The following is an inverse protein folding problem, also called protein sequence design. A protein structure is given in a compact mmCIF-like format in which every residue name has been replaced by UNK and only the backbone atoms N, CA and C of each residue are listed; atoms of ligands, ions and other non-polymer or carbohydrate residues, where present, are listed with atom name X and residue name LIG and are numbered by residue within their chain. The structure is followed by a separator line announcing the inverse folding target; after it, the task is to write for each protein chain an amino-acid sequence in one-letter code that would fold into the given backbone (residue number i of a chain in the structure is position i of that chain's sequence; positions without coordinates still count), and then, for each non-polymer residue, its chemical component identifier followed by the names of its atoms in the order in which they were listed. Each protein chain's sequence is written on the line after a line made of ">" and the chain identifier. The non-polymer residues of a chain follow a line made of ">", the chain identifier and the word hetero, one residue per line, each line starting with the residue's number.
data_IF_362479541358
#
_entry.id   IF_362479541358
#
_cell.length_a   1.000
_cell.length_b   1.000
_cell.length_c   1.000
_cell.angle_alpha   90.00
_cell.angle_beta   90.00
_cell.angle_gamma   90.00
#
_symmetry.space_group_name_H-M   'P 1'
#
loop_
_entity.id
_entity.type
_entity.pdbx_description
1 polymer ?
#
# COMPACT_ATOMS: atom_id res chain seq x y z
N UNK A 1 36.04 -44.29 14.87
CA UNK A 1 36.18 -45.05 13.56
C UNK A 1 34.46 -44.31 13.28
N UNK A 2 34.80 -43.50 12.01
CA UNK A 2 34.85 -43.94 10.69
C UNK A 2 34.06 -43.13 9.79
N UNK A 3 34.04 -42.26 8.96
CA UNK A 3 34.11 -41.93 8.13
C UNK A 3 32.83 -42.47 7.01
N UNK A 4 32.49 -41.51 6.09
CA UNK A 4 32.28 -41.76 4.76
C UNK A 4 31.41 -40.65 3.78
N UNK A 5 32.76 -39.99 3.57
CA UNK A 5 32.07 -38.83 2.27
C UNK A 5 31.32 -39.39 1.45
N UNK A 6 30.02 -38.17 0.55
CA UNK A 6 29.35 -38.26 0.04
C UNK A 6 29.21 -37.29 -0.91
N UNK A 7 30.06 -37.19 -1.90
CA UNK A 7 29.88 -36.65 -3.50
C UNK A 7 29.04 -35.70 -3.70
N UNK A 8 29.25 -34.51 -4.22
CA UNK A 8 28.45 -33.40 -4.31
C UNK A 8 28.48 -33.48 -5.97
N UNK A 9 27.47 -33.80 -6.82
CA UNK A 9 27.03 -33.80 -7.88
C UNK A 9 26.99 -31.83 -8.43
N UNK A 10 27.98 -31.66 -9.49
CA UNK A 10 28.43 -30.25 -9.97
C UNK A 10 26.74 -30.52 -11.11
N UNK A 11 26.10 -29.43 -10.77
CA UNK A 11 25.75 -29.40 -11.98
C UNK A 11 26.36 -28.38 -13.08
N UNK A 12 25.98 -28.75 -14.16
CA UNK A 12 27.15 -28.57 -15.55
C UNK A 12 26.67 -26.85 -16.45
N UNK A 13 27.35 -25.74 -16.64
CA UNK A 13 26.93 -25.13 -16.96
C UNK A 13 25.77 -24.88 -18.08
N UNK A 14 24.70 -24.18 -18.31
CA UNK A 14 24.24 -23.86 -19.35
C UNK A 14 24.30 -23.52 -20.35
N UNK A 15 24.28 -23.53 -21.74
CA UNK A 15 25.40 -22.75 -22.99
C UNK A 15 24.42 -21.68 -23.15
N UNK A 16 25.52 -20.60 -23.38
CA UNK A 16 25.28 -19.18 -23.40
C UNK A 16 24.60 -18.96 -25.45
N UNK A 17 23.54 -18.29 -25.10
CA UNK A 17 23.02 -17.99 -26.38
C UNK A 17 23.85 -16.71 -26.14
N UNK A 18 24.03 -16.52 -27.32
CA UNK A 18 24.93 -15.00 -27.90
C UNK A 18 23.29 -14.03 -27.99
N UNK A 19 23.80 -12.54 -27.22
CA UNK A 19 22.56 -11.34 -27.13
C UNK A 19 23.07 -10.90 -28.75
N UNK A 20 21.74 -10.79 -29.49
CA UNK A 20 22.15 -10.09 -30.14
C UNK A 20 22.33 -8.47 -29.81
N UNK A 21 23.17 -7.53 -30.73
CA UNK A 21 23.28 -6.37 -30.53
C UNK A 21 22.24 -5.41 -30.29
N UNK A 22 22.06 -4.91 -29.01
CA UNK A 22 21.24 -3.71 -29.34
C UNK A 22 21.54 -2.44 -30.15
N UNK A 23 20.34 -1.76 -30.69
CA UNK A 23 20.77 -0.46 -31.49
C UNK A 23 21.55 0.27 -30.66
N UNK A 24 22.53 0.99 -31.09
CA UNK A 24 23.29 1.91 -30.88
C UNK A 24 22.54 3.08 -30.94
N UNK A 25 21.92 3.89 -29.60
CA UNK A 25 21.48 5.27 -29.37
C UNK A 25 23.09 6.53 -30.15
N UNK A 26 22.59 6.73 -31.19
CA UNK A 26 23.69 7.71 -31.88
C UNK A 26 23.18 9.23 -31.09
N UNK A 27 23.44 10.12 -30.25
CA UNK A 27 23.41 11.14 -29.57
C UNK A 27 23.04 12.36 -31.02
N UNK A 28 21.81 12.14 -31.63
CA UNK A 28 21.53 13.74 -32.08
C UNK A 28 22.42 14.65 -31.45
N UNK A 29 22.81 15.37 -32.47
CA UNK A 29 23.51 17.20 -31.78
C UNK A 29 22.37 17.86 -31.08
N UNK A 30 22.92 18.63 -29.98
CA UNK A 30 22.39 19.73 -29.28
C UNK A 30 22.00 20.94 -30.04
N UNK A 31 20.36 21.06 -30.36
CA UNK A 31 20.26 22.65 -30.79
C UNK A 31 20.28 23.47 -30.14
N UNK A 32 21.19 24.66 -31.00
CA UNK A 32 21.61 25.98 -30.34
C UNK A 32 20.51 26.40 -29.43
N UNK A 33 19.86 26.31 -28.27
CA UNK A 33 19.47 26.94 -27.59
C UNK A 33 19.93 28.04 -26.77
N UNK A 34 19.34 29.43 -27.11
CA UNK A 34 19.93 31.03 -26.92
C UNK A 34 20.18 30.42 -24.94
N UNK A 35 21.47 30.55 -24.76
CA UNK A 35 21.83 31.20 -23.43
C UNK A 35 21.69 32.47 -22.75
N UNK A 36 20.59 32.56 -22.10
CA UNK A 36 20.16 33.54 -21.50
C UNK A 36 21.05 33.49 -20.08
N UNK A 37 22.03 33.80 -20.16
CA UNK A 37 23.07 33.70 -18.60
C UNK A 37 21.67 33.47 -17.19
N UNK A 38 21.83 32.69 -16.29
CA UNK A 38 21.03 32.79 -15.19
C UNK A 38 21.51 34.22 -14.70
N UNK A 39 20.40 35.14 -14.68
CA UNK A 39 20.45 35.90 -13.30
C UNK A 39 21.16 35.50 -11.90
N UNK A 40 21.66 36.25 -10.88
CA UNK A 40 21.55 35.96 -9.74
C UNK A 40 20.83 35.31 -9.27
N UNK A 41 20.53 34.12 -8.74
CA UNK A 41 19.52 33.39 -8.25
C UNK A 41 18.82 33.97 -7.21
N UNK A 42 17.77 35.50 -6.85
CA UNK A 42 17.00 35.70 -5.54
C UNK A 42 17.44 34.93 -4.42
N UNK A 43 17.80 35.17 -3.46
CA UNK A 43 18.09 35.09 -2.22
C UNK A 43 16.22 34.66 -1.72
N UNK A 44 15.81 33.17 -1.91
CA UNK A 44 14.59 33.10 -1.40
C UNK A 44 14.95 33.33 -0.15
N UNK A 45 14.41 33.69 0.92
CA UNK A 45 14.41 34.07 2.27
C UNK A 45 13.55 32.70 2.98
N UNK A 46 14.63 32.09 3.32
CA UNK A 46 14.29 30.59 4.39
C UNK A 46 13.59 31.04 5.77
N UNK A 47 11.97 31.02 5.18
CA UNK A 47 11.23 31.00 6.32
C UNK A 47 11.25 30.55 7.72
N UNK A 48 12.64 29.83 8.08
CA UNK A 48 12.78 28.67 8.82
C UNK A 48 14.61 28.83 9.10
N UNK A 49 14.90 29.25 10.43
CA UNK A 49 16.64 29.48 10.50
C UNK A 49 16.92 29.30 12.43
N UNK A 50 17.67 28.77 12.51
CA UNK A 50 18.14 28.16 14.05
C UNK A 50 17.63 26.72 14.14
N UNK A 51 17.45 26.87 15.46
CA UNK A 51 16.70 25.91 16.09
C UNK A 51 15.66 24.59 15.34
N UNK A 52 14.88 25.40 14.93
CA UNK A 52 13.89 25.11 14.14
C UNK A 52 14.00 24.10 12.72
N UNK A 53 15.10 24.50 12.62
CA UNK A 53 15.67 23.74 11.22
C UNK A 53 16.10 22.26 11.67
N UNK A 54 16.55 22.37 12.99
CA UNK A 54 17.19 21.03 13.11
C UNK A 54 15.75 20.19 13.84
N UNK A 55 14.60 20.55 14.34
CA UNK A 55 13.44 19.90 14.49
C UNK A 55 12.44 19.85 13.61
N UNK A 56 12.48 20.23 12.20
CA UNK A 56 11.72 19.93 11.23
C UNK A 56 12.66 18.90 10.37
N UNK A 57 11.37 17.57 10.54
CA UNK A 57 12.04 16.64 9.83
C UNK A 57 12.17 16.68 8.60
N UNK A 58 11.63 17.29 7.56
CA UNK A 58 11.84 18.15 5.61
C UNK A 58 13.01 18.42 5.86
N UNK A 59 13.54 19.43 6.39
CA UNK A 59 14.60 20.24 6.55
C UNK A 59 16.06 19.56 7.46
N UNK A 60 15.72 18.40 7.73
CA UNK A 60 16.79 18.38 9.02
C UNK A 60 17.40 17.36 8.06
N UNK A 61 19.12 18.16 8.18
CA UNK A 61 19.96 16.63 7.43
C UNK A 61 20.93 15.85 8.12
N UNK A 62 20.62 16.52 9.61
CA UNK A 62 21.46 15.56 10.73
C UNK A 62 22.97 16.25 10.75
N UNK A 63 23.80 15.18 11.08
CA UNK A 63 25.32 15.55 10.77
C UNK A 63 25.77 15.94 9.25
N UNK A 64 24.69 15.87 8.14
CA UNK A 64 25.46 16.40 6.46
C UNK A 64 25.22 17.68 6.57
N UNK A 65 24.48 18.35 7.29
CA UNK A 65 25.00 20.08 6.96
C UNK A 65 26.15 20.50 6.97
N UNK A 66 26.64 21.24 5.82
CA UNK A 66 28.17 21.41 5.09
C UNK A 66 28.08 22.59 6.84
N UNK A 67 29.69 23.12 6.73
CA UNK A 67 29.65 24.14 7.43
C UNK A 67 29.02 25.75 7.05
N UNK A 68 29.55 26.01 5.81
CA UNK A 68 28.30 26.87 4.95
C UNK A 68 27.28 26.68 5.23
N UNK A 69 26.47 25.81 5.10
CA UNK A 69 24.86 25.24 5.79
C UNK A 69 24.69 25.83 7.14
N UNK A 70 25.69 25.40 8.05
CA UNK A 70 25.34 25.72 9.70
C UNK A 70 25.47 27.20 10.18
N UNK A 71 26.48 27.44 9.06
CA UNK A 71 26.55 29.56 9.35
C UNK A 71 25.14 29.66 9.08
N UNK A 72 25.22 30.03 7.90
CA UNK A 72 23.84 30.60 6.61
C UNK A 72 22.34 30.21 7.68
N UNK A 73 22.24 28.83 8.08
CA UNK A 73 20.79 28.39 8.68
C UNK A 73 20.94 28.92 10.47
N UNK A 74 21.84 29.23 10.98
CA UNK A 74 22.19 29.93 12.22
C UNK A 74 22.18 28.27 13.26
N UNK A 75 22.67 27.34 12.86
CA UNK A 75 23.04 25.91 13.46
C UNK A 75 24.22 26.00 13.79
N UNK A 76 24.82 25.95 13.74
CA UNK A 76 26.34 26.45 14.13
C UNK A 76 26.61 26.14 15.76
N UNK A 77 26.65 25.12 15.98
CA UNK A 77 27.48 24.59 17.62
C UNK A 77 25.89 24.29 18.41
N UNK A 78 25.04 24.24 17.31
CA UNK A 78 22.98 23.31 17.49
C UNK A 78 23.84 21.43 17.25
N UNK A 79 24.73 21.31 16.20
CA UNK A 79 25.25 19.97 15.50
C UNK A 79 26.24 19.58 16.01
N UNK A 80 26.42 18.64 16.68
CA UNK A 80 27.73 18.06 16.50
C UNK A 80 29.30 18.51 15.26
N UNK A 81 30.77 19.02 15.56
CA UNK A 81 31.18 19.68 14.54
C UNK A 81 31.07 18.46 13.61
N UNK A 82 31.44 17.37 13.53
CA UNK A 82 32.23 16.30 12.51
C UNK A 82 30.60 16.80 11.08
N UNK A 83 31.21 16.81 10.28
CA UNK A 83 30.57 16.43 9.00
C UNK A 83 30.28 15.15 9.07
N UNK A 84 29.33 14.16 8.51
CA UNK A 84 28.97 13.03 8.15
C UNK A 84 28.13 13.03 6.86
N UNK A 85 28.67 12.34 5.78
CA UNK A 85 27.71 12.21 5.05
C UNK A 85 26.40 11.55 4.96
N UNK A 86 25.59 11.56 3.88
CA UNK A 86 23.94 11.06 4.42
C UNK A 86 24.57 8.96 4.50
N UNK A 87 25.39 8.97 3.46
CA UNK A 87 26.11 7.35 3.86
C UNK A 87 26.78 7.03 4.94
N UNK A 88 27.45 7.89 5.88
CA UNK A 88 27.77 7.36 6.97
C UNK A 88 26.73 7.73 7.77
N UNK A 89 25.54 8.34 7.64
CA UNK A 89 24.72 8.33 8.84
C UNK A 89 23.76 7.19 8.37
N UNK A 90 23.23 6.73 7.47
CA UNK A 90 22.86 5.43 6.84
C UNK A 90 23.65 4.44 7.22
N UNK A 91 25.19 4.07 7.42
CA UNK A 91 25.79 3.26 8.35
C UNK A 91 25.74 3.18 9.31
N UNK A 92 25.63 4.48 10.21
CA UNK A 92 25.00 4.50 11.85
C UNK A 92 23.71 4.02 11.90
N UNK A 93 22.50 4.47 11.11
CA UNK A 93 21.50 3.84 11.08
C UNK A 93 21.32 2.00 11.55
N UNK A 94 22.01 1.52 10.13
CA UNK A 94 21.89 0.02 10.00
C UNK A 94 22.53 -0.44 11.04
N UNK A 95 23.59 -0.27 11.78
CA UNK A 95 24.00 -0.73 12.76
C UNK A 95 23.52 -1.04 13.99
N UNK A 96 22.50 0.11 14.14
CA UNK A 96 21.43 0.28 15.18
C UNK A 96 20.08 -0.86 14.80
N UNK A 97 19.60 -0.59 13.80
CA UNK A 97 18.67 -1.56 13.44
C UNK A 97 19.42 -2.70 13.23
N UNK A 98 20.02 -3.50 12.80
CA UNK A 98 20.85 -5.11 12.68
C UNK A 98 20.94 -5.19 14.29
N UNK A 99 20.64 -4.67 15.46
CA UNK A 99 20.93 -4.78 16.83
C UNK A 99 19.57 -5.75 17.25
N UNK A 100 18.40 -5.33 16.21
CA UNK A 100 16.99 -5.05 17.09
C UNK A 100 17.00 -6.82 16.47
N UNK A 101 16.13 -7.63 17.63
CA UNK A 101 15.63 -8.79 17.17
C UNK A 101 14.67 -9.16 16.83
N UNK A 102 13.26 -8.28 16.87
CA UNK A 102 12.09 -7.79 16.21
C UNK A 102 11.58 -7.17 15.26
N UNK A 103 11.08 -7.62 14.31
CA UNK A 103 10.64 -6.70 13.23
C UNK A 103 9.80 -5.34 13.58
N UNK A 104 8.57 -5.39 15.15
CA UNK A 104 8.39 -4.26 15.62
C UNK A 104 9.49 -3.41 16.09
N UNK A 105 10.40 -3.76 16.61
CA UNK A 105 11.27 -2.95 17.21
C UNK A 105 12.53 -2.24 15.97
N UNK A 106 12.60 -3.15 14.74
CA UNK A 106 13.03 -2.58 13.47
C UNK A 106 12.20 -1.40 13.14
N UNK A 107 10.94 -1.45 13.02
CA UNK A 107 9.67 -0.95 12.45
C UNK A 107 9.70 0.14 13.08
N UNK A 108 10.12 0.31 14.42
CA UNK A 108 9.51 1.69 15.42
C UNK A 108 11.12 2.88 15.14
N UNK A 109 12.24 1.91 14.83
CA UNK A 109 13.43 2.66 14.64
C UNK A 109 12.89 3.45 13.80
N UNK A 110 12.08 2.89 12.41
CA UNK A 110 12.27 3.69 11.29
C UNK A 110 11.37 4.75 11.46
N UNK A 111 10.01 4.18 11.55
CA UNK A 111 9.09 5.51 12.23
C UNK A 111 9.93 6.74 12.93
N UNK A 112 10.79 6.26 14.40
CA UNK A 112 11.29 6.85 14.91
C UNK A 112 12.20 8.05 13.97
N UNK A 113 13.20 7.54 13.15
CA UNK A 113 13.70 8.22 11.77
C UNK A 113 13.12 9.32 10.85
N UNK A 114 12.11 8.63 10.64
CA UNK A 114 11.21 9.45 9.43
C UNK A 114 10.07 10.96 9.99
N UNK A 115 10.20 10.60 11.84
CA UNK A 115 9.60 11.69 12.58
C UNK A 115 10.97 12.67 12.94
N UNK A 116 12.51 12.27 12.78
CA UNK A 116 13.38 13.06 12.75
C UNK A 116 13.87 13.56 11.89
N UNK A 117 14.54 12.88 10.73
CA UNK A 117 14.63 13.01 9.41
C UNK A 117 14.41 12.34 7.90
N UNK A 118 13.61 13.11 7.95
CA UNK A 118 12.73 11.78 6.26
C UNK A 118 13.61 11.74 5.24
N UNK A 119 14.75 12.25 4.98
CA UNK A 119 15.37 12.69 3.98
C UNK A 119 16.62 11.01 4.35
N UNK A 120 17.09 11.03 5.62
CA UNK A 120 17.80 9.69 6.10
C UNK A 120 16.72 8.54 6.54
N UNK A 121 15.44 8.69 6.75
CA UNK A 121 14.72 7.15 6.36
C UNK A 121 14.66 7.19 4.80
N UNK A 122 14.24 8.04 4.34
CA UNK A 122 14.00 7.59 3.02
C UNK A 122 15.60 6.97 1.76
N UNK A 123 16.91 7.43 2.62
CA UNK A 123 17.54 7.44 1.85
C UNK A 123 18.37 6.01 2.53
N UNK A 124 17.77 5.39 3.96
CA UNK A 124 17.92 4.07 4.55
C UNK A 124 16.87 3.45 3.63
N UNK A 125 15.89 3.39 3.48
CA UNK A 125 14.58 2.62 2.75
C UNK A 125 15.26 2.36 1.27
N UNK A 126 15.44 3.41 0.39
CA UNK A 126 15.89 3.22 -0.86
C UNK A 126 16.94 2.55 -1.28
N UNK A 127 18.00 1.95 -0.20
CA UNK A 127 19.52 1.70 0.27
C UNK A 127 19.11 -0.09 -0.16
N UNK A 128 17.41 -0.54 0.23
CA UNK A 128 17.42 -1.78 0.05
C UNK A 128 15.87 -2.10 0.05
N UNK A 129 15.29 -1.87 -1.16
CA UNK A 129 13.76 -1.92 -0.64
C UNK A 129 13.07 -3.40 -0.41
N UNK A 130 13.59 -4.04 -1.01
CA UNK A 130 13.23 -5.70 -0.33
C UNK A 130 13.38 -5.98 0.71
N UNK A 131 14.18 -5.51 1.40
CA UNK A 131 14.91 -5.39 2.90
C UNK A 131 13.51 -4.93 3.92
N UNK A 132 13.57 -3.51 3.84
CA UNK A 132 12.63 -2.66 4.24
C UNK A 132 11.47 -2.77 3.82
N UNK A 133 10.69 -3.17 2.89
CA UNK A 133 9.66 -2.68 2.13
C UNK A 133 8.84 -3.78 3.81
N UNK A 134 9.25 -4.71 3.75
CA UNK A 134 8.08 -5.70 4.52
C UNK A 134 8.07 -5.48 6.50
N UNK A 135 9.29 -4.18 6.79
CA UNK A 135 9.21 -3.24 8.18
C UNK A 135 8.31 -2.63 8.06
N UNK A 136 8.71 -1.27 7.02
CA UNK A 136 7.65 -0.09 6.73
C UNK A 136 6.43 -0.42 6.70
N UNK A 137 6.07 -1.93 6.18
CA UNK A 137 4.47 -2.01 5.36
C UNK A 137 3.93 -3.68 5.50
N UNK A 138 3.59 -4.73 5.05
CA UNK A 138 3.18 -5.50 5.11
C UNK A 138 4.50 -6.97 5.10
N UNK A 139 4.55 -7.54 6.54
CA UNK A 139 3.61 -7.73 7.01
C UNK A 139 3.62 -7.09 8.32
N UNK A 140 4.77 -6.40 8.86
CA UNK A 140 5.00 -5.74 10.15
C UNK A 140 4.21 -4.61 10.67
N UNK A 141 3.84 -3.86 9.51
CA UNK A 141 2.75 -3.02 9.75
C UNK A 141 1.43 -3.40 10.20
N UNK A 142 0.66 -4.50 10.49
CA UNK A 142 -0.31 -5.16 10.93
C UNK A 142 0.03 -5.06 12.04
N UNK A 143 1.18 -5.69 12.65
CA UNK A 143 1.77 -5.63 14.37
C UNK A 143 1.39 -4.26 14.71
N UNK A 144 2.17 -3.48 13.67
CA UNK A 144 2.32 -2.43 14.61
C UNK A 144 1.31 -1.46 14.41
N UNK A 145 0.11 -1.95 14.12
CA UNK A 145 -1.41 -1.41 14.52
C UNK A 145 -1.95 -1.60 15.20
N UNK A 146 -1.82 -3.59 15.27
CA UNK A 146 -2.24 -3.86 16.80
C UNK A 146 -2.18 -3.19 17.89
N UNK A 147 -0.54 -2.77 18.01
CA UNK A 147 -0.14 -1.75 18.96
C UNK A 147 0.16 -0.53 18.29
N UNK A 148 -0.76 0.28 18.08
CA UNK A 148 -0.34 1.28 17.13
C UNK A 148 -0.44 2.26 18.45
N UNK A 149 -1.69 2.64 19.61
CA UNK A 149 -1.01 3.20 20.81
C UNK A 149 -0.07 3.15 21.71
N UNK A 150 0.85 2.23 21.11
CA UNK A 150 1.91 2.20 22.16
C UNK A 150 3.32 2.36 21.04
N UNK A 151 3.07 2.12 19.77
CA UNK A 151 4.32 2.37 18.68
C UNK A 151 4.46 3.46 17.90
N UNK A 152 3.02 4.17 17.71
CA UNK A 152 3.81 5.52 17.66
C UNK A 152 4.25 6.92 18.17
N UNK A 153 5.21 7.53 17.95
CA UNK A 153 5.99 8.49 18.77
C UNK A 153 5.39 9.75 18.29
N UNK A 154 5.12 9.83 16.79
CA UNK A 154 4.57 11.30 16.78
C UNK A 154 3.19 11.05 15.77
N UNK A 155 2.32 11.70 15.79
CA UNK A 155 0.88 11.65 15.27
C UNK A 155 1.83 12.08 13.53
N UNK A 156 1.34 11.34 12.78
CA UNK A 156 1.71 11.54 11.28
C UNK A 156 -0.05 10.93 9.90
N UNK A 157 -0.07 12.27 9.48
CA UNK A 157 -1.33 12.30 9.25
C UNK A 157 -2.67 13.09 9.61
N UNK A 158 -3.99 13.21 8.98
CA UNK A 158 -4.56 13.71 9.44
C UNK A 158 -6.07 12.48 9.80
N UNK A 159 -6.29 13.00 11.03
CA UNK A 159 -7.38 12.07 11.61
C UNK A 159 -8.89 12.64 11.92
N UNK A 160 -9.93 12.33 10.88
CA UNK A 160 -11.26 12.90 11.07
C UNK A 160 -12.11 11.98 11.38
N UNK A 161 -12.73 12.57 12.15
CA UNK A 161 -14.16 11.86 12.94
C UNK A 161 -15.40 12.23 12.28
N UNK A 162 -15.92 11.07 12.63
CA UNK A 162 -17.65 11.52 11.96
C UNK A 162 -18.06 12.31 13.15
N UNK A 163 -17.02 12.87 14.11
CA UNK A 163 -17.86 14.29 14.80
C UNK A 163 -17.45 15.63 13.72
N UNK A 164 -16.68 15.56 12.92
CA UNK A 164 -15.90 16.69 12.46
C UNK A 164 -17.39 16.79 11.11
N UNK A 165 -18.09 15.88 10.66
CA UNK A 165 -19.32 16.36 9.34
C UNK A 165 -19.51 17.64 9.63
N UNK A 166 -19.43 18.17 8.54
CA UNK A 166 -19.48 19.94 8.40
C UNK A 166 -18.55 20.65 8.45
N UNK A 167 -17.17 20.32 8.83
CA UNK A 167 -15.87 20.63 8.94
C UNK A 167 -14.74 20.49 8.29
N UNK A 168 -14.91 19.47 7.73
CA UNK A 168 -13.65 18.83 6.62
C UNK A 168 -12.93 19.81 6.18
N UNK A 169 -13.26 20.80 5.46
CA UNK A 169 -12.39 21.79 4.54
C UNK A 169 -11.50 22.53 5.82
N UNK A 170 -11.90 22.89 6.70
CA UNK A 170 -11.63 22.95 7.69
C UNK A 170 -10.63 22.78 8.42
N UNK A 171 -10.98 21.16 8.55
CA UNK A 171 -9.78 20.49 8.87
C UNK A 171 -8.50 20.25 7.74
N UNK A 172 -8.86 20.09 6.41
CA UNK A 172 -7.65 19.74 5.47
C UNK A 172 -6.80 20.91 5.63
N UNK A 173 -7.69 22.24 6.18
CA UNK A 173 -6.92 23.59 5.73
C UNK A 173 -5.91 23.77 6.79
N UNK A 174 -6.10 23.10 8.19
CA UNK A 174 -5.04 22.81 8.92
C UNK A 174 -3.83 21.69 8.63
N UNK A 175 -4.25 21.09 7.43
CA UNK A 175 -2.80 20.58 7.40
C UNK A 175 -1.70 21.47 6.45
N UNK A 176 -0.19 21.23 6.68
CA UNK A 176 0.76 22.50 6.58
C UNK A 176 0.57 22.39 4.77
N UNK A 177 0.87 21.50 4.27
CA UNK A 177 1.08 20.98 3.07
C UNK A 177 0.04 21.86 2.03
N UNK A 178 0.08 22.36 0.71
CA UNK A 178 -0.90 22.91 0.17
C UNK A 178 -1.00 21.79 -1.29
N UNK A 179 0.48 21.54 -1.39
CA UNK A 179 0.06 20.51 -2.83
C UNK A 179 0.45 19.30 -2.96
N UNK A 180 -0.72 18.72 -2.37
CA UNK A 180 -0.96 16.87 -2.33
C UNK A 180 -1.66 16.77 -3.41
N UNK A 181 -0.79 15.69 -3.36
CA UNK A 181 -0.94 14.85 -5.06
C UNK A 181 -1.33 13.42 -4.77
N UNK A 182 -1.14 12.52 -3.46
CA UNK A 182 -1.53 11.50 -3.34
C UNK A 182 -2.12 11.27 -1.66
N UNK A 183 -3.32 11.08 -1.39
CA UNK A 183 -4.14 10.58 -0.34
C UNK A 183 -4.52 9.22 -0.15
N UNK A 184 -3.76 8.65 0.94
CA UNK A 184 -4.19 7.50 1.21
C UNK A 184 -5.25 7.05 2.11
N UNK A 185 -6.53 6.45 2.45
CA UNK A 185 -7.57 6.69 3.33
C UNK A 185 -7.97 5.83 3.79
N UNK A 186 -8.16 5.16 5.11
CA UNK A 186 -9.22 4.12 5.69
C UNK A 186 -9.82 4.34 6.74
N UNK A 187 -10.56 3.92 6.44
CA UNK A 187 -12.27 3.22 8.04
C UNK A 187 -11.65 2.58 9.47
N UNK A 188 -10.24 1.90 9.06
CA UNK A 188 -10.03 0.92 9.64
C UNK A 188 -10.61 -0.35 10.14
N UNK A 189 -11.69 -0.47 9.35
CA UNK A 189 -13.07 -1.71 9.71
C UNK A 189 -12.47 -3.10 9.06
N UNK A 190 -10.91 -2.80 8.52
CA UNK A 190 -10.76 -4.24 7.75
C UNK A 190 -9.21 -4.42 7.93
N UNK A 191 -8.21 -3.93 8.63
CA UNK A 191 -7.25 -4.01 8.56
C UNK A 191 -6.43 -5.36 8.27
N UNK A 192 -6.31 -5.41 6.83
CA UNK A 192 -5.52 -6.21 6.44
C UNK A 192 -6.32 -7.63 6.70
N UNK A 193 -5.52 -8.80 7.07
CA UNK A 193 -6.36 -9.97 7.60
C UNK A 193 -6.76 -9.97 9.23
N UNK A 194 -6.61 -8.91 9.89
CA UNK A 194 -6.81 -8.66 11.05
C UNK A 194 -8.49 -8.02 12.27
N UNK A 195 -8.96 -7.25 10.79
CA UNK A 195 -10.04 -7.57 11.22
C UNK A 195 -10.07 -5.59 11.44
N UNK A 196 -11.46 -5.19 12.18
CA UNK A 196 -11.80 -3.51 12.99
C UNK A 196 -10.95 -3.57 13.92
N UNK A 197 -10.12 -2.74 13.34
CA UNK A 197 -8.55 -1.86 14.11
C UNK A 197 -9.08 -0.03 14.41
N UNK A 198 -9.93 -0.01 14.03
CA UNK A 198 -10.41 1.54 14.05
C UNK A 198 -9.59 2.51 13.67
N UNK A 199 -8.94 3.78 14.36
CA UNK A 199 -8.31 4.59 14.28
C UNK A 199 -6.97 3.95 14.93
N UNK A 200 -6.53 2.48 15.56
CA UNK A 200 -4.96 1.92 15.06
C UNK A 200 -5.00 1.78 13.80
N UNK A 201 -5.74 1.75 12.65
CA UNK A 201 -5.79 1.72 11.37
C UNK A 201 -4.44 2.58 10.60
N UNK A 202 -4.45 3.80 11.34
CA UNK A 202 -3.35 4.77 10.60
C UNK A 202 -2.05 4.48 9.99
N UNK A 203 -1.54 3.44 10.78
CA UNK A 203 -0.70 2.78 10.60
C UNK A 203 0.04 2.18 8.81
N UNK A 204 -1.58 1.62 8.21
CA UNK A 204 -1.51 1.27 6.79
C UNK A 204 -1.30 2.77 5.69
N UNK A 205 -1.97 3.86 5.53
CA UNK A 205 -1.90 5.14 5.04
C UNK A 205 -0.55 5.08 5.21
N UNK A 206 0.09 5.36 6.28
CA UNK A 206 1.67 5.81 6.17
C UNK A 206 2.52 5.31 6.03
N UNK A 207 2.10 4.03 5.78
CA UNK A 207 3.26 2.62 5.14
C UNK A 207 2.93 2.67 3.92
N UNK A 208 1.71 2.92 3.52
CA UNK A 208 1.45 2.58 1.91
C UNK A 208 2.42 3.82 1.28
N UNK A 209 2.50 5.25 1.65
CA UNK A 209 2.52 6.65 1.01
C UNK A 209 4.31 5.91 1.56
N UNK A 210 4.64 5.39 2.34
CA UNK A 210 6.41 5.63 2.44
C UNK A 210 6.95 4.97 1.30
N UNK A 211 5.96 3.70 0.77
CA UNK A 211 5.97 3.54 -0.60
C UNK A 211 6.17 4.26 -2.03
N UNK A 212 4.97 4.63 -2.00
CA UNK A 212 4.56 5.69 -3.19
C UNK A 212 5.77 6.41 -3.00
N UNK A 213 6.52 7.01 -2.33
CA UNK A 213 8.10 7.55 -2.30
C UNK A 213 9.21 6.95 -2.53
N UNK A 214 9.41 5.95 -2.07
CA UNK A 214 10.58 4.87 -2.19
C UNK A 214 10.17 4.29 -3.33
N UNK A 215 9.52 3.89 -3.99
CA UNK A 215 8.96 3.28 -5.02
C UNK A 215 8.69 3.99 -6.29
N UNK A 216 7.67 5.03 -6.10
CA UNK A 216 7.26 5.59 -6.96
C UNK A 216 7.92 7.22 -7.15
N UNK A 217 8.71 7.45 -6.94
CA UNK A 217 9.28 8.69 -6.35
C UNK A 217 8.57 10.01 -6.35
N UNK A 218 7.05 9.54 -5.60
CA UNK A 218 6.76 10.87 -4.77
C UNK A 218 7.17 11.42 -4.19
N UNK A 219 7.13 12.99 -4.41
CA UNK A 219 7.62 13.81 -2.97
C UNK A 219 6.66 13.19 -1.92
N UNK A 220 7.64 12.96 -0.59
CA UNK A 220 6.83 12.59 0.86
C UNK A 220 6.07 14.07 1.32
N UNK A 221 6.26 15.01 0.67
CA UNK A 221 5.73 16.37 1.05
C UNK A 221 4.14 16.62 0.75
N UNK A 222 4.24 15.76 -0.50
CA UNK A 222 2.72 15.47 -1.43
C UNK A 222 2.04 14.40 -1.34
N UNK A 223 2.54 14.00 -0.15
CA UNK A 223 1.16 12.48 0.30
C UNK A 223 0.79 13.40 1.78
N UNK A 224 -0.34 12.63 1.82
CA UNK A 224 -1.58 12.91 3.03
C UNK A 224 -2.08 11.51 3.54
N UNK A 225 -1.42 11.23 4.10
CA UNK A 225 -2.15 10.01 5.06
C UNK A 225 -3.27 10.54 5.86
N UNK A 226 -4.70 9.53 5.65
CA UNK A 226 -5.80 9.89 6.06
C UNK A 226 -6.73 8.86 6.61
N UNK A 227 -7.11 9.08 8.21
CA UNK A 227 -7.83 8.08 8.88
C UNK A 227 -9.30 8.22 8.91
N UNK A 228 -10.21 8.06 9.00
CA UNK A 228 -11.82 8.57 8.85
C UNK A 228 -12.07 7.76 10.33
N UNK A 229 -11.95 8.04 11.23
CA UNK A 229 -12.92 7.82 12.23
C UNK A 229 -14.13 7.97 12.78
N UNK A 230 -14.67 6.50 12.32
CA UNK A 230 -16.27 6.62 12.74
C UNK A 230 -16.52 5.38 13.50
N UNK A 231 -15.84 5.30 14.85
CA UNK A 231 -15.68 4.43 15.68
C UNK A 231 -15.15 2.65 15.35
N UNK A 232 -15.15 1.83 16.34
CA UNK A 232 -14.51 0.40 16.25
C UNK A 232 -15.77 -0.55 16.77
N UNK A 233 -16.16 -1.63 16.24
CA UNK A 233 -16.70 -2.76 16.89
C UNK A 233 -15.78 -3.38 17.52
N UNK A 234 -14.49 -3.36 17.43
CA UNK A 234 -13.43 -4.31 18.42
C UNK A 234 -13.63 -3.62 19.74
N UNK A 235 -14.52 -4.72 20.67
CA UNK A 235 -14.64 -5.14 22.05
C UNK A 235 -13.72 -4.73 22.92
N UNK A 236 -12.80 -5.10 22.13
CA UNK A 236 -11.16 -5.36 23.45
C UNK A 236 -10.66 -3.69 23.43
N UNK A 237 -10.80 -2.96 22.03
CA UNK A 237 -10.14 -1.87 21.91
C UNK A 237 -11.07 -0.65 22.55
N UNK A 238 -12.49 -1.23 22.34
CA UNK A 238 -13.57 0.10 23.17
C UNK A 238 -13.29 0.18 24.50
N UNK A 239 -12.78 -1.37 25.46
CA UNK A 239 -12.19 -1.22 26.62
C UNK A 239 -11.40 -0.97 26.97
N UNK A 240 -10.14 -0.75 25.85
CA UNK A 240 -8.41 -0.46 26.43
C UNK A 240 -8.23 0.75 26.40
N UNK A 241 -7.88 1.15 27.83
CA UNK A 241 -7.61 2.64 28.17
C UNK A 241 -6.87 3.21 27.22
N UNK A 242 -5.81 2.47 26.48
CA UNK A 242 -4.81 3.14 26.23
C UNK A 242 -5.62 3.13 24.37
N UNK A 243 -6.55 2.67 24.12
CA UNK A 243 -7.37 2.98 22.90
C UNK A 243 -7.41 4.43 22.59
N UNK A 244 -6.77 5.23 21.06
CA UNK A 244 -6.81 6.77 21.42
C UNK A 244 -7.55 7.24 20.07
N UNK A 245 -8.51 6.00 19.17
CA UNK A 245 -9.58 6.56 18.58
C UNK A 245 -11.41 6.44 19.41
N UNK A 246 -12.21 6.97 18.81
CA UNK A 246 -14.09 7.13 19.05
C UNK A 246 -13.60 5.89 20.04
N UNK A 247 -14.20 5.75 21.24
CA UNK A 247 -14.71 4.63 22.17
C UNK A 247 -16.27 4.36 21.95
N UNK A 248 -16.72 4.53 20.70
CA UNK A 248 -18.34 3.76 20.74
C UNK A 248 -18.47 2.94 18.89
N UNK A 249 -19.14 1.66 19.50
CA UNK A 249 -19.68 1.80 17.54
C UNK A 249 -19.55 2.00 16.64
N UNK A 250 -19.32 1.27 15.43
CA UNK A 250 -18.93 1.79 14.54
C UNK A 250 -20.47 2.61 13.62
N UNK A 251 -19.96 3.89 13.25
CA UNK A 251 -21.46 4.38 12.66
C UNK A 251 -21.83 3.95 11.18
N UNK A 252 -22.62 4.05 10.91
CA UNK A 252 -22.98 3.34 9.36
C UNK A 252 -24.23 4.02 8.60
N UNK A 253 -24.54 3.63 7.72
CA UNK A 253 -25.97 4.34 7.09
C UNK A 253 -25.10 5.68 6.05
N UNK A 254 -26.02 6.31 6.15
CA UNK A 254 -26.66 8.20 5.87
C UNK A 254 -25.26 8.66 6.27
N UNK A 255 -25.30 8.48 7.50
CA UNK A 255 -23.96 9.60 8.35
C UNK A 255 -23.13 9.29 8.01
N UNK A 256 -22.67 7.85 8.01
CA UNK A 256 -21.04 7.44 7.11
C UNK A 256 -21.18 8.04 5.77
N UNK A 257 -22.18 7.63 4.72
CA UNK A 257 -21.91 8.08 3.55
C UNK A 257 -21.87 9.35 3.34
N UNK A 258 -23.05 10.82 4.06
CA UNK A 258 -22.40 11.78 3.90
C UNK A 258 -20.88 12.19 4.51
N UNK A 259 -20.47 12.10 5.38
CA UNK A 259 -19.14 11.88 5.97
C UNK A 259 -17.69 11.63 4.53
N UNK A 260 -18.48 10.76 3.62
CA UNK A 260 -17.62 10.07 2.86
C UNK A 260 -17.35 10.84 1.48
N UNK A 261 -19.13 11.56 1.39
CA UNK A 261 -19.39 12.63 0.24
C UNK A 261 -18.46 13.92 0.73
N UNK A 262 -18.02 14.47 1.98
CA UNK A 262 -18.11 15.64 2.35
C UNK A 262 -16.19 15.70 2.50
N UNK A 263 -15.51 14.64 3.04
CA UNK A 263 -14.70 14.07 2.57
C UNK A 263 -13.94 14.29 0.97
N UNK A 264 -14.68 13.18 0.21
CA UNK A 264 -14.41 13.14 -1.28
C UNK A 264 -13.81 14.84 -1.88
N UNK A 265 -15.71 15.30 -1.53
CA UNK A 265 -15.38 17.11 -2.22
C UNK A 265 -14.47 18.06 -1.32
N UNK A 266 -14.73 18.09 -0.16
CA UNK A 266 -13.28 18.54 0.28
C UNK A 266 -11.84 18.62 -0.01
N UNK A 267 -11.39 17.13 0.03
CA UNK A 267 -10.10 16.79 -0.83
C UNK A 267 -9.80 17.73 -2.44
N UNK A 268 -10.82 17.41 -3.02
CA UNK A 268 -10.89 17.59 -4.32
C UNK A 268 -10.96 19.54 -4.97
N UNK A 269 -11.75 19.99 -3.80
CA UNK A 269 -12.13 21.59 -3.97
C UNK A 269 -10.26 22.06 -3.21
N UNK A 270 -9.83 21.53 -2.24
CA UNK A 270 -8.38 21.85 -1.92
C UNK A 270 -7.49 21.74 -2.60
N UNK A 271 -6.90 20.45 -2.72
CA UNK A 271 -5.81 19.94 -3.50
C UNK A 271 -5.99 19.57 -5.10
N UNK A 272 -7.41 19.95 -5.42
CA UNK A 272 -7.89 19.78 -7.30
C UNK A 272 -8.26 18.65 -7.98
N UNK A 273 -8.89 18.29 -8.80
CA UNK A 273 -9.35 16.76 -9.55
C UNK A 273 -8.54 16.26 -9.56
N UNK A 274 -7.04 16.78 -9.98
CA UNK A 274 -6.26 15.24 -10.23
C UNK A 274 -5.00 15.11 -9.38
N UNK A 275 -5.78 15.41 -7.69
CA UNK A 275 -5.22 14.29 -6.55
C UNK A 275 -5.54 13.24 -6.34
N UNK A 276 -4.58 12.44 -6.43
CA UNK A 276 -5.30 10.96 -6.19
C UNK A 276 -5.65 10.29 -5.09
N UNK A 277 -6.23 9.92 -4.82
CA UNK A 277 -7.63 9.35 -3.42
C UNK A 277 -7.57 7.74 -3.30
N UNK A 278 -6.54 6.95 -2.89
CA UNK A 278 -6.37 5.71 -2.18
C UNK A 278 -6.87 5.57 -1.49
N UNK A 279 -8.58 4.22 -1.74
CA UNK A 279 -9.15 4.08 -0.40
C UNK A 279 -7.81 2.34 -0.20
N UNK A 280 -8.36 2.26 1.54
CA UNK A 280 -7.27 1.09 1.38
C UNK A 280 -8.16 0.69 2.88
N UNK A 281 -8.38 -0.54 2.88
CA UNK A 281 -8.67 -1.45 3.82
C UNK A 281 -9.77 -1.38 4.47
N UNK A 282 -11.02 -0.87 3.28
CA UNK A 282 -12.45 -0.52 3.85
C UNK A 282 -12.60 -2.36 3.39
N UNK A 283 -13.98 -2.25 4.64
CA UNK A 283 -14.78 -3.66 5.01
C UNK A 283 -15.60 -3.96 3.21
N UNK A 284 -15.40 -5.36 3.05
CA UNK A 284 -16.40 -5.57 1.95
C UNK A 284 -17.53 -4.89 1.73
N UNK A 285 -18.66 -4.65 2.83
CA UNK A 285 -19.67 -3.88 2.92
C UNK A 285 -19.87 -2.46 2.11
N UNK A 286 -18.48 -1.89 2.23
CA UNK A 286 -18.08 -0.70 1.88
C UNK A 286 -17.40 -0.46 0.59
N UNK A 287 -16.75 -1.31 0.41
CA UNK A 287 -15.59 -0.68 -0.77
C UNK A 287 -16.24 -1.23 -1.96
N UNK A 288 -16.52 -2.02 -2.21
CA UNK A 288 -17.16 -1.90 -3.58
C UNK A 288 -18.08 -0.97 -3.87
N UNK A 289 -19.30 -1.07 -2.74
CA UNK A 289 -20.55 0.50 -2.83
C UNK A 289 -19.82 1.73 -3.50
N UNK A 290 -18.55 2.06 -2.13
CA UNK A 290 -17.64 3.00 -2.25
C UNK A 290 -16.81 3.18 -3.94
N UNK A 291 -16.54 2.36 -3.81
CA UNK A 291 -15.56 2.53 -5.47
C UNK A 291 -16.60 3.00 -6.37
N UNK A 292 -17.64 2.14 -7.09
CA UNK A 292 -18.69 2.33 -7.42
C UNK A 292 -19.34 3.42 -7.95
N UNK A 293 -19.15 4.31 -6.34
CA UNK A 293 -19.65 5.71 -6.09
C UNK A 293 -19.27 6.39 -6.60
N UNK A 294 -17.60 6.71 -6.09
CA UNK A 294 -16.90 7.61 -7.37
C UNK A 294 -15.90 7.76 -7.85
N UNK A 295 -15.49 6.43 -8.21
CA UNK A 295 -14.51 6.38 -9.07
C UNK A 295 -14.79 6.85 -10.47
N UNK A 296 -15.98 6.72 -11.11
CA UNK A 296 -16.36 7.88 -12.41
C UNK A 296 -16.51 9.53 -11.92
N UNK A 297 -16.66 9.95 -10.90
CA UNK A 297 -16.52 11.39 -10.24
C UNK A 297 -15.44 11.99 -9.82
N UNK A 298 -14.28 11.23 -9.15
CA UNK A 298 -13.09 11.85 -8.38
C UNK A 298 -11.77 10.81 -9.38
N UNK A 299 -10.88 11.39 -8.46
CA UNK A 299 -9.69 10.43 -9.13
C UNK A 299 -9.01 9.80 -8.22
N UNK A 300 -9.77 8.66 -8.34
CA UNK A 300 -9.80 7.41 -6.98
C UNK A 300 -9.88 6.06 -7.56
N UNK A 301 -9.07 5.01 -6.55
CA UNK A 301 -9.12 3.75 -6.75
C UNK A 301 -9.59 2.88 -5.33
N UNK A 302 -9.50 1.73 -4.91
CA UNK A 302 -9.49 0.92 -4.28
C UNK A 302 -8.27 -0.05 -4.59
N UNK A 303 -7.38 0.05 -3.83
CA UNK A 303 -6.26 -0.78 -4.01
C UNK A 303 -6.46 -2.23 -3.67
N UNK A 304 -7.15 -2.71 -2.82
CA UNK A 304 -7.98 -4.04 -2.13
C UNK A 304 -8.21 -4.40 -3.59
N UNK A 305 -9.35 -3.89 -4.20
CA UNK A 305 -10.22 -4.87 -4.96
C UNK A 305 -8.94 -4.48 -6.79
N UNK A 306 -8.81 -3.09 -7.31
CA UNK A 306 -8.35 -3.06 -8.41
C UNK A 306 -6.55 -3.38 -8.45
N UNK A 307 -6.08 -2.63 -7.14
CA UNK A 307 -4.23 -2.81 -7.03
C UNK A 307 -3.92 -4.55 -7.21
N UNK A 308 -4.60 -5.43 -6.05
CA UNK A 308 -4.64 -6.73 -5.89
C UNK A 308 -4.97 -7.60 -7.04
N UNK A 309 -5.77 -7.06 -7.66
CA UNK A 309 -6.35 -7.55 -9.57
C UNK A 309 -5.21 -6.98 -10.36
N UNK A 310 -4.47 -6.11 -10.64
CA UNK A 310 -3.98 -5.79 -11.43
C UNK A 310 -2.47 -6.64 -11.30
N UNK A 311 -2.17 -6.89 -10.34
CA UNK A 311 -0.62 -7.64 -10.13
C UNK A 311 -1.16 -9.14 -10.35
N UNK A 312 -2.28 -9.45 -10.11
CA UNK A 312 -2.50 -10.85 -10.14
C UNK A 312 -2.55 -11.81 -11.44
N UNK A 313 -3.76 -10.67 -12.15
CA UNK A 313 -3.72 -10.77 -13.66
C UNK A 313 -2.72 -10.15 -14.15
N UNK A 314 -1.71 -9.63 -14.41
CA UNK A 314 -0.34 -9.16 -15.01
C UNK A 314 0.45 -10.27 -14.29
N UNK A 315 0.65 -11.31 -12.99
CA UNK A 315 1.21 -12.80 -13.16
C UNK A 315 0.82 -13.81 -14.39
N UNK A 316 -0.65 -14.01 -13.78
CA UNK A 316 -1.71 -14.59 -14.77
C UNK A 316 -1.25 -14.83 -16.11
N UNK A 317 -1.07 -13.74 -16.62
CA UNK A 317 -0.75 -13.11 -18.58
C UNK A 317 1.10 -13.21 -18.46
N UNK A 318 1.55 -12.91 -17.31
CA UNK A 318 3.00 -13.54 -17.81
C UNK A 318 3.23 -15.27 -17.87
N UNK A 319 2.74 -15.77 -16.80
CA UNK A 319 2.75 -17.27 -17.23
C UNK A 319 2.21 -18.22 -18.13
N UNK A 320 1.29 -17.17 -18.90
CA UNK A 320 0.66 -17.42 -20.31
C UNK A 320 1.66 -17.45 -21.36
N UNK A 321 2.65 -16.66 -21.11
CA UNK A 321 3.42 -16.86 -22.06
C UNK A 321 4.64 -17.70 -22.24
N UNK A 322 4.81 -18.41 -20.60
CA UNK A 322 5.46 -19.45 -20.25
C UNK A 322 5.41 -21.13 -20.74
N UNK A 323 3.88 -21.08 -20.73
CA UNK A 323 3.14 -22.47 -20.81
C UNK A 323 2.87 -22.34 -22.34
N UNK A 324 2.82 -21.33 -23.16
CA UNK A 324 2.14 -21.02 -24.38
C UNK A 324 0.56 -21.30 -24.61
N UNK A 325 -0.02 -20.70 -24.42
CA UNK A 325 -1.57 -20.57 -23.71
C UNK A 325 -2.23 -19.61 -23.70
N UNK A 326 -3.93 -19.69 -24.24
CA UNK A 326 -4.27 -18.52 -24.40
C UNK A 326 -5.39 -18.54 -23.05
N UNK A 327 -5.34 -16.77 -22.05
CA UNK A 327 -6.33 -17.18 -21.26
C UNK A 327 -8.04 -17.87 -21.58
N UNK A 328 -8.49 -17.74 -22.46
CA UNK A 328 -10.10 -18.34 -22.75
C UNK A 328 -9.59 -19.58 -22.93
N UNK A 329 -8.52 -20.42 -22.77
CA UNK A 329 -8.49 -22.15 -22.35
C UNK A 329 -8.25 -22.25 -21.02
N UNK A 330 -8.41 -21.65 -20.03
CA UNK A 330 -7.94 -21.42 -18.76
C UNK A 330 -9.93 -21.43 -17.80
N UNK A 331 -10.19 -22.71 -17.16
CA UNK A 331 -10.70 -22.39 -16.02
C UNK A 331 -10.12 -22.29 -14.35
N UNK A 332 -10.80 -21.17 -14.13
CA UNK A 332 -9.93 -20.62 -12.35
C UNK A 332 -10.93 -20.85 -11.19
N UNK A 333 -10.59 -21.64 -10.72
CA UNK A 333 -11.33 -21.59 -9.19
C UNK A 333 -10.38 -21.00 -7.86
N UNK A 334 -11.47 -20.33 -7.05
CA UNK A 334 -10.93 -19.43 -6.16
C UNK A 334 -11.37 -19.68 -4.81
N UNK A 335 -9.67 -19.83 -3.90
CA UNK A 335 -10.87 -19.87 -2.32
C UNK A 335 -10.65 -18.88 -2.11
N UNK A 336 -11.88 -18.53 -1.71
CA UNK A 336 -12.25 -17.02 -0.79
C UNK A 336 -12.95 -16.39 -2.07
N UNK A 337 -13.87 -15.30 -1.41
CA UNK A 337 -15.09 -14.62 -2.31
C UNK A 337 -14.65 -13.23 -1.70
N UNK A 338 -13.47 -12.92 -1.21
CA UNK A 338 -13.06 -11.32 -0.65
C UNK A 338 -13.15 -10.05 -1.39
N UNK A 339 -12.64 -9.27 -1.29
CA UNK A 339 -12.35 -8.11 -2.30
C UNK A 339 -11.74 -8.07 -3.30
N UNK A 340 -10.46 -9.29 -2.88
CA UNK A 340 -9.21 -9.16 -4.08
C UNK A 340 -9.47 -9.98 -4.77
N UNK A 341 -10.33 -11.04 -4.33
CA UNK A 341 -10.91 -12.78 -5.40
C UNK A 341 -11.90 -11.61 -6.49
N UNK A 342 -13.00 -11.14 -6.01
CA UNK A 342 -13.78 -10.63 -6.29
C UNK A 342 -13.28 -9.57 -7.64
N UNK A 343 -12.02 -8.41 -7.15
CA UNK A 343 -11.50 -7.67 -8.72
C UNK A 343 -10.79 -8.65 -8.98
N UNK A 344 -10.16 -9.51 -8.84
CA UNK A 344 -9.19 -10.43 -10.10
C UNK A 344 -10.15 -11.00 -10.56
N UNK A 345 -11.19 -11.77 -10.41
CA UNK A 345 -12.36 -12.23 -11.19
C UNK A 345 -12.92 -11.11 -12.08
N UNK A 346 -13.29 -9.74 -11.68
CA UNK A 346 -13.50 -8.91 -12.51
C UNK A 346 -12.79 -8.49 -13.72
N UNK A 347 -11.47 -8.50 -13.01
CA UNK A 347 -10.34 -8.17 -14.37
C UNK A 347 -10.03 -9.46 -15.19
N UNK A 348 -10.08 -10.47 -14.54
CA UNK A 348 -9.78 -11.61 -16.05
C UNK A 348 -11.57 -11.60 -16.46
N UNK A 349 -12.58 -11.39 -15.79
CA UNK A 349 -13.29 -11.33 -16.93
C UNK A 349 -13.50 -10.17 -18.17
N UNK A 350 -13.11 -8.88 -18.17
CA UNK A 350 -12.45 -8.22 -19.03
C UNK A 350 -11.56 -8.44 -19.83
N UNK A 351 -10.36 -9.59 -19.45
CA UNK A 351 -9.48 -9.94 -20.02
C UNK A 351 -9.83 -10.80 -21.25
N UNK A 352 -10.52 -11.99 -20.57
CA UNK A 352 -11.39 -12.76 -21.36
C UNK A 352 -12.06 -11.96 -22.55
N UNK A 353 -12.92 -11.49 -22.22
CA UNK A 353 -13.73 -10.29 -22.93
C UNK A 353 -13.08 -9.53 -24.14
N UNK A 354 -11.73 -9.18 -23.84
CA UNK A 354 -10.57 -8.95 -25.02
C UNK A 354 -10.33 -9.82 -26.10
N UNK A 355 -10.14 -10.83 -25.86
CA UNK A 355 -9.91 -12.20 -26.01
C UNK A 355 -10.54 -12.42 -27.11
N UNK A 356 -12.32 -12.14 -26.82
CA UNK A 356 -13.56 -12.47 -27.59
C UNK A 356 -14.21 -13.45 -27.06
N UNK A 357 -13.71 -13.62 -25.61
CA UNK A 357 -15.17 -14.47 -24.90
C UNK A 357 -16.03 -13.73 -24.60
N UNK A 358 -17.51 -14.09 -25.09
CA UNK A 358 -18.93 -13.77 -24.53
C UNK A 358 -18.32 -13.36 -23.01
N UNK A 359 -18.94 -11.95 -22.30
CA UNK A 359 -18.95 -11.95 -20.92
C UNK A 359 -19.86 -13.23 -20.12
N UNK A 360 -20.74 -13.54 -19.85
CA UNK A 360 -21.41 -14.59 -20.14
C UNK A 360 -20.66 -16.01 -20.08
N UNK A 361 -19.73 -16.44 -21.20
CA UNK A 361 -19.01 -17.45 -20.69
C UNK A 361 -17.86 -17.06 -19.82
N UNK A 362 -17.21 -16.02 -20.41
CA UNK A 362 -16.12 -15.68 -19.32
C UNK A 362 -16.17 -15.95 -17.82
N UNK A 363 -17.35 -15.59 -17.30
CA UNK A 363 -18.36 -15.60 -16.26
C UNK A 363 -18.49 -17.33 -15.34
N UNK A 364 -18.75 -17.80 -16.59
CA UNK A 364 -18.92 -19.54 -16.12
C UNK A 364 -17.54 -20.63 -16.08
N UNK A 365 -16.48 -19.42 -16.16
CA UNK A 365 -15.05 -19.88 -16.26
C UNK A 365 -14.63 -19.84 -14.97
N UNK A 366 -15.23 -18.91 -13.91
CA UNK A 366 -14.83 -18.22 -12.38
C UNK A 366 -15.44 -19.16 -11.62
N UNK A 367 -15.16 -19.85 -10.61
CA UNK A 367 -16.03 -20.44 -10.15
C UNK A 367 -14.98 -20.01 -8.76
N UNK A 368 -16.13 -20.21 -7.62
CA UNK A 368 -15.49 -19.36 -6.26
C UNK A 368 -15.91 -20.06 -5.09
N UNK A 369 -15.36 -20.26 -4.24
CA UNK A 369 -15.40 -21.11 -2.83
C UNK A 369 -15.29 -20.18 -1.86
N UNK A 370 -16.03 -20.20 -0.66
CA UNK A 370 -16.05 -18.98 0.30
C UNK A 370 -16.01 -19.88 1.76
N UNK A 371 -16.61 -19.02 2.92
CA UNK A 371 -16.10 -20.07 4.06
C UNK A 371 -17.54 -21.03 3.99
N UNK A 372 -18.57 -21.21 3.53
CA UNK A 372 -19.78 -22.28 3.52
C UNK A 372 -19.60 -22.62 2.01
N UNK A 373 -18.79 -22.92 1.41
CA UNK A 373 -18.68 -23.71 0.10
C UNK A 373 -18.77 -23.09 -1.33
N UNK A 374 -18.62 -23.46 -1.93
CA UNK A 374 -19.43 -23.22 -3.52
C UNK A 374 -20.32 -22.05 -3.51
N UNK A 375 -20.23 -20.95 -4.09
CA UNK A 375 -21.04 -20.05 -4.58
C UNK A 375 -21.47 -20.43 -5.89
N UNK A 376 -23.28 -20.69 -5.43
CA UNK A 376 -24.21 -21.34 -6.22
C UNK A 376 -25.13 -20.12 -6.38
N UNK A 377 -26.35 -20.54 -7.53
CA UNK A 377 -27.19 -19.78 -7.91
C UNK A 377 -28.45 -20.38 -6.99
N UNK A 378 -29.08 -19.34 -6.28
CA UNK A 378 -30.08 -19.47 -5.18
C UNK A 378 -29.69 -19.41 -3.51
N UNK A 379 -28.32 -19.88 -3.50
CA UNK A 379 -27.74 -19.32 -2.35
C UNK A 379 -28.22 -18.49 -1.46
N UNK A 380 -28.96 -18.67 0.03
CA UNK A 380 -28.87 -17.55 0.56
C UNK A 380 -27.41 -16.67 0.79
N UNK A 381 -28.23 -14.75 1.10
CA UNK A 381 -27.07 -14.46 2.14
C UNK A 381 -26.14 -13.83 0.95
N UNK A 382 -26.20 -13.91 -0.52
CA UNK A 382 -25.17 -13.83 -1.48
C UNK A 382 -25.13 -11.65 -1.19
N UNK A 383 -24.40 -11.67 -1.58
CA UNK A 383 -24.11 -10.22 -2.03
C UNK A 383 -24.48 -9.89 -3.47
N UNK A 384 -24.81 -8.74 -3.84
CA UNK A 384 -24.70 -8.51 -5.51
C UNK A 384 -23.04 -9.22 -6.50
N UNK A 385 -22.18 -8.68 -5.76
CA UNK A 385 -20.85 -9.14 -6.36
C UNK A 385 -20.74 -10.38 -6.61
N UNK A 386 -20.91 -11.30 -5.11
CA UNK A 386 -21.08 -12.94 -5.45
C UNK A 386 -22.34 -13.53 -6.62
N UNK A 387 -23.18 -13.05 -6.42
CA UNK A 387 -24.59 -13.06 -7.40
C UNK A 387 -23.92 -13.26 -8.68
N UNK A 388 -23.13 -12.61 -9.12
CA UNK A 388 -22.50 -12.08 -10.83
C UNK A 388 -21.92 -13.53 -10.93
N UNK A 389 -21.18 -14.12 -10.01
CA UNK A 389 -20.35 -15.53 -10.39
C UNK A 389 -21.07 -16.76 -9.81
N UNK A 390 -22.54 -16.88 -9.16
CA UNK A 390 -23.01 -17.88 -8.61
C UNK A 390 -23.11 -18.81 -9.86
N UNK A 391 -22.48 -19.86 -9.88
CA UNK A 391 -22.45 -21.51 -10.51
C UNK A 391 -23.73 -21.88 -10.52
N UNK A 392 -24.25 -22.60 -11.90
CA UNK A 392 -25.56 -23.21 -11.75
C UNK A 392 -25.37 -24.54 -11.34
N UNK A 393 -25.28 -24.81 -10.41
CA UNK A 393 -24.50 -25.93 -9.74
C UNK A 393 -25.34 -26.69 -8.25
N UNK A 394 -25.19 -27.69 -7.88
CA UNK A 394 -25.69 -27.91 -6.44
C UNK A 394 -24.52 -27.57 -5.37
N UNK A 395 -24.71 -27.56 -4.47
CA UNK A 395 -24.24 -27.00 -3.44
C UNK A 395 -22.51 -27.68 -2.74
N UNK A 396 -21.54 -27.28 -2.90
CA UNK A 396 -20.55 -28.03 -3.10
C UNK A 396 -19.92 -27.24 -1.44
N UNK A 397 -19.38 -28.50 -0.16
CA UNK A 397 -18.76 -27.61 0.85
C UNK A 397 -17.55 -27.30 0.81
N UNK A 398 -16.62 -28.13 0.09
CA UNK A 398 -15.39 -28.71 -0.03
C UNK A 398 -14.80 -27.70 -1.49
N UNK A 399 -13.70 -27.35 -1.19
CA UNK A 399 -12.13 -26.34 -2.07
C UNK A 399 -12.15 -27.99 -2.72
N UNK A 400 -11.76 -29.06 -2.35
CA UNK A 400 -11.35 -30.41 -3.00
C UNK A 400 -12.23 -31.10 -3.57
N UNK A 401 -13.71 -31.54 -3.39
CA UNK A 401 -14.25 -31.62 -4.31
C UNK A 401 -14.67 -30.84 -5.21
N UNK A 402 -14.91 -29.20 -5.23
CA UNK A 402 -15.06 -28.21 -6.39
C UNK A 402 -13.90 -28.55 -7.47
N UNK A 403 -12.24 -28.62 -7.30
CA UNK A 403 -11.41 -28.87 -7.57
C UNK A 403 -11.78 -30.12 -8.63
N UNK A 404 -12.03 -31.49 -7.78
CA UNK A 404 -12.41 -32.48 -8.72
C UNK A 404 -13.05 -32.47 -9.45
N UNK A 405 -14.83 -32.38 -9.46
CA UNK A 405 -15.63 -31.83 -10.21
C UNK A 405 -15.15 -30.34 -11.12
N UNK A 406 -14.53 -29.60 -11.43
CA UNK A 406 -13.91 -28.63 -12.04
C UNK A 406 -13.14 -29.05 -12.98
N UNK A 407 -12.13 -29.50 -12.46
CA UNK A 407 -10.26 -29.83 -12.78
C UNK A 407 -9.92 -28.31 -13.27
N UNK A 408 -9.84 -27.01 -12.68
CA UNK A 408 -9.10 -26.31 -13.22
C UNK A 408 -8.00 -25.93 -13.70
N UNK A 409 -7.73 -24.96 -14.33
CA UNK A 409 -6.23 -25.25 -15.03
C UNK A 409 -5.58 -24.17 -14.46
N UNK A 410 -6.31 -23.18 -13.46
CA UNK A 410 -5.91 -22.24 -12.09
C UNK A 410 -6.08 -22.19 -10.98
N UNK A 411 -5.92 -22.32 -9.69
CA UNK A 411 -6.38 -21.98 -8.49
C UNK A 411 -5.76 -20.78 -7.99
N UNK A 412 -6.58 -19.79 -7.23
CA UNK A 412 -6.42 -18.65 -6.95
C UNK A 412 -7.23 -18.54 -5.33
N UNK A 413 -5.97 -18.33 -4.50
CA UNK A 413 -6.44 -18.35 -2.98
C UNK A 413 -5.53 -17.27 -2.49
N UNK A 414 -5.55 -16.89 -1.03
CA UNK A 414 -5.06 -16.29 0.20
C UNK A 414 -3.38 -16.29 -0.35
N UNK A 415 -2.83 -15.66 0.99
CA UNK A 415 -1.28 -15.74 0.85
C UNK A 415 -0.76 -16.97 1.75
N UNK A 416 -1.34 -17.94 2.53
CA UNK A 416 -0.87 -18.46 2.87
C UNK A 416 -1.51 -20.14 2.30
N UNK A 417 -1.17 -20.17 1.62
CA UNK A 417 -0.71 -21.74 0.73
C UNK A 417 -0.37 -22.77 1.32
N UNK A 418 0.65 -22.39 1.91
CA UNK A 418 1.36 -23.02 3.00
C UNK A 418 1.23 -23.48 3.97
N UNK A 419 0.07 -23.45 4.27
CA UNK A 419 -1.03 -23.88 5.53
C UNK A 419 -1.42 -25.45 5.05
N UNK A 420 -1.48 -25.49 3.67
CA UNK A 420 -2.13 -27.05 3.12
C UNK A 420 -1.00 -27.92 4.14
N UNK A 421 -1.06 -28.21 5.37
CA UNK A 421 -0.81 -29.46 6.06
C UNK A 421 -2.00 -29.90 6.45
N UNK A 422 -2.52 -31.05 5.60
CA UNK A 422 -3.47 -31.92 5.62
C UNK A 422 -4.58 -32.00 6.25
N UNK A 423 -5.16 -31.87 4.61
CA UNK A 423 -7.17 -32.12 5.30
C UNK A 423 -7.18 -33.48 4.09
#
# INVERSE_FOLDING_TARGET
>A
MGAALGTGTRLAPWPGRACGALPRWTPTAPAQGCHSKPGPARPVPLKKRGYDVTRNPHLNKGMAFTLEERLQLGIHGLIPPCFLSQDVQLLRIMRYYERQQSDLDKYIILMTLQDRNEKLFYRVLTSDVEKFMPIVYTPTVGLACQHYGLTFRRPRGLFITIHDKGHLATMLNSWPEDNIKAVVVTDGERILGLGDLGCYGMGIPVGKLALYTACGGVNPQQCLPVLLDVGTNNEELLRDPLYIGLKHQRVHGKAYDDLLDEFMQAVTDKFGINCLIQFEDFANANAFRLLNKYRNKYCMFNDDIQGTASVAVAGILAALRITNNKLSNHVFVFQGAGEAAMGIAHLLVMALEKEGVPKAEATRKIWMVDSKGLIVKGRSHLNHEKEMFAQDHPEVNSLEEVVRLVKPTAIIGPRDFCQWKSF
#
